data_IF_564868372700
#
_entry.id   IF_564868372700
#
_cell.length_a   1.000
_cell.length_b   1.000
_cell.length_c   1.000
_cell.angle_alpha   90.00
_cell.angle_beta   90.00
_cell.angle_gamma   90.00
#
_symmetry.space_group_name_H-M   'P 1'
#
loop_
_entity.id
_entity.type
_entity.pdbx_description
1 polymer ?
#
# COMPACT_ATOMS: atom_id res chain seq x y z
N UNK A 1 -2.33 3.38 16.22
CA UNK A 1 -0.78 3.90 16.12
C UNK A 1 -0.36 2.66 15.77
N UNK A 2 1.15 3.36 14.62
CA UNK A 2 2.17 2.63 15.25
C UNK A 2 2.98 2.53 15.70
N UNK A 3 3.35 1.81 16.64
CA UNK A 3 4.54 2.09 17.71
C UNK A 3 6.11 1.00 16.89
N UNK A 4 7.10 1.81 17.68
CA UNK A 4 8.63 1.14 17.33
C UNK A 4 8.98 0.17 17.91
N UNK A 5 9.33 -0.91 17.86
CA UNK A 5 9.46 -2.22 18.78
C UNK A 5 8.17 -2.96 18.17
N UNK A 6 7.11 -2.73 17.87
CA UNK A 6 6.21 -3.65 17.48
C UNK A 6 5.89 -3.69 15.96
N UNK A 7 5.48 -4.92 16.01
CA UNK A 7 4.76 -4.94 14.27
C UNK A 7 3.56 -4.32 13.65
N UNK A 8 3.62 -3.92 12.70
CA UNK A 8 2.84 -2.95 12.07
C UNK A 8 0.96 -3.78 12.34
N UNK A 9 -0.03 -3.02 12.58
CA UNK A 9 -1.47 -3.88 12.71
C UNK A 9 -2.05 -4.54 11.26
N UNK A 10 -2.37 -5.86 11.45
CA UNK A 10 -2.57 -6.53 10.22
C UNK A 10 -3.25 -5.71 9.51
N UNK A 11 -4.88 -4.93 9.84
CA UNK A 11 -5.33 -4.37 8.31
C UNK A 11 -4.16 -3.56 7.94
N UNK A 12 -3.33 -2.73 8.67
CA UNK A 12 -2.41 -1.77 7.54
C UNK A 12 -1.68 -2.63 7.04
N UNK A 13 -1.11 -4.23 7.39
CA UNK A 13 0.08 -4.74 6.66
C UNK A 13 -0.77 -5.33 5.29
N UNK A 14 -2.22 -5.47 5.34
CA UNK A 14 -3.08 -6.21 4.13
C UNK A 14 -3.16 -4.83 3.17
N UNK A 15 -3.57 -3.45 3.97
CA UNK A 15 -4.35 -2.28 3.18
C UNK A 15 -2.86 -1.93 2.14
N UNK A 16 -1.60 -1.62 2.81
CA UNK A 16 -0.54 -1.68 2.30
C UNK A 16 0.13 -2.39 1.12
N UNK A 17 0.03 -3.90 1.44
CA UNK A 17 0.24 -4.82 0.27
C UNK A 17 -1.05 -4.99 -0.67
N UNK A 18 -2.00 -4.58 -0.25
CA UNK A 18 -3.11 -4.63 -1.47
C UNK A 18 -3.06 -3.34 -2.21
N UNK A 19 -2.58 -2.42 -1.81
CA UNK A 19 -2.46 -0.82 -2.71
C UNK A 19 -1.33 -0.51 -3.01
N UNK A 20 0.01 -1.21 -2.88
CA UNK A 20 1.46 -0.58 -2.93
C UNK A 20 1.87 -1.95 -4.22
N UNK A 21 2.88 -1.62 -4.52
CA UNK A 21 3.67 -2.22 -6.02
C UNK A 21 5.02 -2.26 -5.25
N UNK A 22 5.86 -3.55 -5.71
CA UNK A 22 6.92 -3.92 -5.39
C UNK A 22 7.61 -3.06 -6.03
N UNK A 23 8.34 -1.94 -6.98
CA UNK A 23 8.40 -0.95 -7.36
C UNK A 23 8.30 0.11 -6.62
N UNK A 24 7.38 0.83 -6.09
CA UNK A 24 7.05 1.57 -4.89
C UNK A 24 7.55 1.44 -3.85
N UNK A 25 8.23 0.12 -3.28
CA UNK A 25 9.01 -0.12 -2.57
C UNK A 25 10.35 0.11 -2.30
N UNK A 26 11.01 -0.20 -3.39
CA UNK A 26 11.82 0.29 -3.85
C UNK A 26 12.39 1.51 -4.12
N UNK A 27 11.25 2.35 -4.50
CA UNK A 27 11.35 3.87 -4.78
C UNK A 27 11.74 4.11 -3.09
N UNK A 28 10.55 4.11 -2.37
CA UNK A 28 10.67 4.56 -1.00
C UNK A 28 11.88 4.07 -0.30
N UNK A 29 12.38 2.47 -0.53
CA UNK A 29 13.52 2.61 0.13
C UNK A 29 14.62 2.98 0.06
N UNK A 30 14.57 3.96 -1.53
CA UNK A 30 16.13 4.87 -1.67
C UNK A 30 15.95 6.11 -1.33
N UNK A 31 14.45 6.56 -1.26
CA UNK A 31 14.10 7.63 -0.99
C UNK A 31 14.52 7.90 0.72
N UNK A 32 14.37 6.80 1.38
CA UNK A 32 14.59 6.74 2.91
C UNK A 32 16.03 6.32 3.53
N UNK A 33 16.45 5.66 2.11
CA UNK A 33 18.02 5.20 2.03
C UNK A 33 17.94 3.82 3.48
N UNK A 34 16.98 2.69 2.90
CA UNK A 34 17.12 1.54 4.01
C UNK A 34 16.92 0.36 2.69
N UNK A 35 17.19 -0.33 3.14
CA UNK A 35 17.11 -1.43 2.10
C UNK A 35 15.46 -1.92 1.53
N UNK A 36 15.30 -2.13 0.11
CA UNK A 36 13.90 -2.62 0.41
C UNK A 36 13.15 -4.19 0.96
N UNK A 37 14.52 -4.69 1.66
CA UNK A 37 13.61 -6.01 2.63
C UNK A 37 13.50 -5.47 3.38
N UNK A 38 13.84 -4.58 4.05
CA UNK A 38 13.41 -3.53 5.23
C UNK A 38 12.30 -2.82 5.19
N UNK A 39 11.70 -2.20 4.08
CA UNK A 39 10.13 -1.96 3.42
C UNK A 39 9.23 -3.34 3.78
N UNK A 40 9.94 -4.60 2.82
CA UNK A 40 9.24 -5.62 3.08
C UNK A 40 8.64 -6.13 3.71
N UNK A 41 9.68 -6.41 4.85
CA UNK A 41 9.85 -7.06 5.96
C UNK A 41 8.93 -6.34 7.19
N UNK A 42 8.80 -5.20 6.96
CA UNK A 42 7.79 -4.36 7.69
C UNK A 42 6.03 -4.72 7.33
N UNK A 43 6.05 -4.77 6.18
CA UNK A 43 4.79 -4.94 5.55
C UNK A 43 4.56 -6.11 5.44
N UNK A 44 5.19 -7.01 5.47
CA UNK A 44 4.82 -8.38 5.48
C UNK A 44 4.72 -9.01 7.79
N UNK A 45 4.98 -8.15 8.36
CA UNK A 45 4.89 -7.90 9.75
C UNK A 45 6.03 -8.86 10.08
N UNK A 46 7.03 -9.58 9.14
CA UNK A 46 8.36 -10.28 9.52
C UNK A 46 9.13 -9.80 11.01
N UNK A 47 9.12 -8.03 10.72
CA UNK A 47 10.19 -7.45 11.93
C UNK A 47 8.82 -6.62 12.72
N UNK A 48 9.86 -6.06 13.56
CA UNK A 48 9.36 -4.87 14.12
C UNK A 48 9.49 -3.83 13.05
N UNK A 49 8.68 -2.80 13.72
CA UNK A 49 9.13 -1.16 13.17
C UNK A 49 9.89 -0.61 13.89
N UNK A 50 11.22 -0.63 12.94
CA UNK A 50 12.08 0.46 13.07
C UNK A 50 12.03 2.02 12.30
N UNK A 51 13.09 2.87 12.97
CA UNK A 51 12.56 3.73 12.86
C UNK A 51 12.53 4.78 10.75
N UNK A 52 13.64 3.97 10.78
CA UNK A 52 13.48 3.53 8.80
C UNK A 52 12.60 3.05 8.52
N UNK A 53 11.93 1.92 8.99
CA UNK A 53 10.40 1.65 8.25
C UNK A 53 9.10 2.18 8.81
N UNK A 54 9.55 3.06 10.12
CA UNK A 54 8.04 3.58 9.82
C UNK A 54 8.15 5.15 9.14
N UNK A 55 9.58 5.53 8.74
CA UNK A 55 9.55 6.70 8.17
C UNK A 55 9.20 6.16 6.37
N UNK A 56 9.49 4.89 6.21
CA UNK A 56 9.14 4.53 4.71
C UNK A 56 7.90 4.07 4.87
N UNK A 57 6.96 3.51 5.94
CA UNK A 57 5.80 3.47 6.07
C UNK A 57 4.46 5.08 5.56
N UNK A 58 5.31 6.63 6.60
CA UNK A 58 4.82 7.51 6.14
C UNK A 58 4.77 7.93 4.43
N UNK A 59 5.79 7.22 3.52
CA UNK A 59 5.36 7.72 2.20
C UNK A 59 4.59 6.60 1.24
N UNK A 60 4.53 5.06 2.11
CA UNK A 60 3.72 3.98 1.39
C UNK A 60 2.54 4.82 1.63
N UNK A 61 1.93 5.21 3.07
CA UNK A 61 0.58 5.49 3.14
C UNK A 61 -0.07 6.20 2.02
N UNK A 62 0.26 7.65 1.71
CA UNK A 62 -0.37 8.39 0.44
C UNK A 62 -0.28 7.61 -0.74
N UNK A 63 0.79 6.88 -1.19
CA UNK A 63 0.97 6.15 -2.66
C UNK A 63 -0.50 5.08 -2.04
N UNK A 64 -0.22 4.58 -1.09
CA UNK A 64 -1.41 3.33 -1.31
C UNK A 64 -3.35 4.02 -0.90
N UNK A 65 -3.29 4.93 -0.66
CA UNK A 65 -4.70 5.81 -0.59
C UNK A 65 -4.70 6.27 -1.93
N UNK A 66 -3.40 6.76 -2.67
CA UNK A 66 -4.00 7.35 -3.97
C UNK A 66 -4.41 6.03 -5.05
N UNK A 67 -3.75 5.02 -4.83
CA UNK A 67 -3.90 3.84 -5.84
C UNK A 67 -5.23 3.22 -5.56
N UNK A 68 -5.67 3.04 -3.86
CA UNK A 68 -6.85 2.38 -3.88
C UNK A 68 -7.78 3.29 -4.38
N UNK A 69 -7.91 4.70 -4.33
CA UNK A 69 -9.16 5.23 -4.77
C UNK A 69 -8.98 5.54 -6.71
N UNK A 70 -7.75 5.31 -6.60
CA UNK A 70 -7.57 4.64 -8.55
C UNK A 70 -8.19 3.45 -8.64
N UNK A 71 -8.13 2.47 -8.22
CA UNK A 71 -9.19 0.90 -8.25
C UNK A 71 -10.39 1.88 -8.02
N UNK A 72 -10.91 1.93 -6.75
CA UNK A 72 -11.99 2.58 -6.59
C UNK A 72 -12.89 3.25 -7.72
N UNK A 73 -12.47 4.34 -8.09
CA UNK A 73 -12.94 4.80 -9.72
C UNK A 73 -12.68 4.14 -10.69
N UNK A 74 -11.95 3.04 -10.80
CA UNK A 74 -11.94 1.89 -12.12
C UNK A 74 -12.96 1.38 -11.78
N UNK A 75 -13.50 0.32 -10.68
CA UNK A 75 -14.57 -0.02 -10.41
C UNK A 75 -15.59 0.55 -11.23
N UNK A 76 -15.59 1.62 -10.51
CA UNK A 76 -17.14 2.49 -10.45
C UNK A 76 -17.53 2.61 -12.29
N UNK A 77 -16.56 2.89 -12.81
CA UNK A 77 -16.45 2.87 -14.50
C UNK A 77 -16.98 1.54 -14.82
N UNK A 78 -16.46 0.78 -14.28
CA UNK A 78 -16.05 -0.64 -15.13
C UNK A 78 -18.04 -1.30 -14.87
N UNK A 79 -18.60 -0.92 -13.86
CA UNK A 79 -19.98 -0.68 -13.55
C UNK A 79 -20.43 0.30 -14.08
N UNK A 80 -20.56 0.94 -14.60
CA UNK A 80 -21.59 2.25 -15.50
C UNK A 80 -21.03 1.47 -16.94
N UNK A 81 -20.35 0.89 -17.27
CA UNK A 81 -20.05 0.37 -18.70
C UNK A 81 -20.36 -1.27 -18.83
N UNK A 82 -20.96 -1.95 -17.84
CA UNK A 82 -21.72 -3.14 -17.44
C UNK A 82 -23.03 -2.86 -17.63
N UNK A 83 -23.75 -1.70 -17.37
CA UNK A 83 -24.81 -1.47 -17.01
C UNK A 83 -24.96 -1.46 -18.37
N UNK A 84 -24.72 0.03 -19.00
CA UNK A 84 -24.60 -0.15 -20.60
C UNK A 84 -25.27 -1.33 -21.43
N UNK A 85 -24.20 -1.99 -21.22
CA UNK A 85 -24.17 -3.08 -22.05
C UNK A 85 -25.45 -4.29 -21.42
N UNK A 86 -25.94 -4.22 -19.96
CA UNK A 86 -27.12 -4.81 -20.12
C UNK A 86 -27.71 -4.24 -20.33
N UNK A 87 -28.54 -2.98 -20.49
CA UNK A 87 -29.51 -2.04 -21.11
C UNK A 87 -29.66 -1.88 -22.59
N UNK A 88 -28.70 -2.52 -23.29
CA UNK A 88 -29.00 -2.72 -24.48
C UNK A 88 -29.22 -3.85 -25.00
N UNK A 89 -29.29 -5.04 -23.87
CA UNK A 89 -30.31 -6.33 -24.52
C UNK A 89 -31.31 -6.43 -23.82
#
# INVERSE_FOLDING_TARGET
MINIGATIPQEISEYLREFTHKDEWGDVANIVNCSPSTVRDVLYRRNSVSEKSLEALKYLFPIATKNADQKIKSARNCKKAVKEILDCV
#
